data_IF_045672282609
#
_entry.id   IF_045672282609
#
_cell.length_a   1.000
_cell.length_b   1.000
_cell.length_c   1.000
_cell.angle_alpha   90.00
_cell.angle_beta   90.00
_cell.angle_gamma   90.00
#
_symmetry.space_group_name_H-M   'P 1'
#
loop_
_entity.id
_entity.type
_entity.pdbx_description
1 polymer ?
#
# COMPACT_ATOMS: atom_id res chain seq x y z
N UNK A 1 -5.92 3.16 -8.86
CA UNK A 1 -5.58 2.97 -10.13
C UNK A 1 -4.74 1.66 -10.57
N UNK A 2 -3.91 1.32 -9.49
CA UNK A 2 -3.57 -0.17 -9.44
C UNK A 2 -4.39 -1.06 -10.16
N UNK A 3 -5.59 -1.49 -9.42
CA UNK A 3 -6.39 -2.80 -9.90
C UNK A 3 -6.78 -2.59 -11.11
N UNK A 4 -7.55 -1.54 -11.42
CA UNK A 4 -8.02 -0.84 -13.12
C UNK A 4 -6.87 -1.74 -13.75
N UNK A 5 -5.95 -0.79 -13.74
CA UNK A 5 -4.73 -1.08 -14.29
C UNK A 5 -4.33 -2.78 -14.76
N UNK A 6 -4.24 -3.34 -13.58
CA UNK A 6 -4.34 -5.02 -13.81
C UNK A 6 -5.56 -5.68 -14.16
N UNK A 7 -6.88 -5.28 -14.14
CA UNK A 7 -7.59 -5.73 -14.56
C UNK A 7 -8.06 -5.70 -16.21
N UNK A 8 -7.32 -4.48 -16.93
CA UNK A 8 -7.15 -3.88 -17.80
C UNK A 8 -5.88 -5.13 -18.84
N UNK A 9 -5.04 -5.22 -18.07
CA UNK A 9 -4.06 -6.31 -18.00
C UNK A 9 -5.12 -7.86 -18.88
N UNK A 10 -5.75 -8.23 -17.77
CA UNK A 10 -6.29 -9.37 -17.87
C UNK A 10 -7.14 -9.12 -19.26
N UNK A 11 -7.74 -8.02 -19.44
CA UNK A 11 -8.80 -8.01 -20.19
C UNK A 11 -8.32 -8.10 -21.62
N UNK A 12 -6.99 -6.95 -21.28
CA UNK A 12 -5.60 -7.05 -23.09
C UNK A 12 -5.11 -9.13 -23.47
N UNK A 13 -5.59 -9.76 -22.57
CA UNK A 13 -5.09 -10.83 -22.43
C UNK A 13 -3.69 -11.85 -22.31
N UNK A 14 -3.45 -10.82 -21.07
CA UNK A 14 -2.50 -11.01 -20.23
C UNK A 14 -2.84 -12.23 -19.20
N UNK A 15 -2.30 -13.76 -19.31
CA UNK A 15 -2.95 -14.41 -18.35
C UNK A 15 -2.50 -14.30 -16.88
N UNK A 16 -3.57 -14.48 -16.20
CA UNK A 16 -3.52 -14.53 -14.20
C UNK A 16 -2.07 -15.02 -13.90
N UNK A 17 -1.52 -15.82 -14.19
CA UNK A 17 -0.55 -16.42 -13.81
C UNK A 17 0.97 -15.56 -14.19
N UNK A 18 0.92 -14.95 -15.18
CA UNK A 18 1.72 -14.13 -15.81
C UNK A 18 1.86 -12.28 -15.41
N UNK A 19 0.64 -12.27 -14.33
CA UNK A 19 0.74 -10.74 -14.22
C UNK A 19 2.04 -10.30 -13.14
N UNK A 20 2.57 -9.37 -13.47
CA UNK A 20 3.58 -8.45 -12.69
C UNK A 20 2.79 -8.72 -11.30
N UNK A 21 4.45 -9.14 -10.12
CA UNK A 21 4.22 -9.36 -8.56
C UNK A 21 4.31 -7.98 -8.31
N UNK A 22 4.96 -7.18 -9.42
CA UNK A 22 5.60 -6.03 -8.41
C UNK A 22 4.85 -4.08 -8.96
N UNK A 23 4.83 -3.41 -8.06
CA UNK A 23 4.34 -2.09 -8.84
C UNK A 23 5.03 -1.79 -9.67
N UNK A 24 6.12 -1.68 -10.24
CA UNK A 24 6.93 -1.24 -11.58
C UNK A 24 6.92 -2.08 -12.55
N UNK A 25 6.73 -3.68 -12.29
CA UNK A 25 6.27 -4.74 -13.23
C UNK A 25 4.89 -4.29 -13.67
N UNK A 26 4.20 -4.15 -13.50
CA UNK A 26 2.63 -4.05 -13.38
C UNK A 26 2.85 -2.58 -14.37
N UNK A 27 3.33 -1.11 -14.13
CA UNK A 27 3.35 -0.03 -14.94
C UNK A 27 3.90 -0.38 -16.28
N UNK A 28 4.94 -1.51 -16.24
CA UNK A 28 5.91 -1.59 -17.53
C UNK A 28 4.91 -2.37 -18.60
N UNK A 29 4.30 -3.29 -17.87
CA UNK A 29 3.21 -4.25 -19.08
C UNK A 29 2.39 -3.54 -19.25
N UNK A 30 1.32 -3.03 -18.34
CA UNK A 30 0.52 -1.45 -18.85
C UNK A 30 1.06 -0.93 -20.03
N UNK A 31 2.18 0.15 -19.81
CA UNK A 31 2.34 0.44 -20.66
C UNK A 31 2.61 -0.26 -21.86
N UNK A 32 3.09 -1.64 -22.45
CA UNK A 32 3.25 -2.29 -23.44
C UNK A 32 1.82 -2.73 -23.80
N UNK A 33 0.69 -3.21 -22.92
CA UNK A 33 -0.13 -3.45 -23.45
C UNK A 33 -1.37 -2.57 -24.01
N UNK A 34 -1.38 -1.48 -23.03
CA UNK A 34 -2.13 -0.59 -23.06
C UNK A 34 -1.82 0.37 -24.05
N UNK A 35 -0.56 1.32 -23.75
CA UNK A 35 -0.53 2.45 -24.26
C UNK A 35 0.58 2.26 -25.80
N UNK A 36 1.48 1.39 -25.45
CA UNK A 36 1.88 1.21 -26.98
C UNK A 36 1.15 0.65 -28.10
N UNK A 37 -0.01 0.04 -27.53
CA UNK A 37 -0.84 -0.84 -28.76
C UNK A 37 -2.01 0.33 -29.06
N UNK A 38 -2.02 1.54 -28.94
CA UNK A 38 -2.81 2.83 -28.89
C UNK A 38 -3.95 2.76 -28.21
N UNK A 39 -4.25 2.29 -27.61
CA UNK A 39 -5.53 1.60 -26.02
C UNK A 39 -5.52 2.79 -25.23
N UNK A 40 -4.85 3.40 -25.17
CA UNK A 40 -4.48 4.67 -23.95
C UNK A 40 -3.67 5.44 -24.03
N UNK A 41 -3.74 6.61 -24.39
CA UNK A 41 -2.91 8.25 -24.30
C UNK A 41 -1.41 7.88 -23.61
N UNK A 42 -0.27 8.14 -24.21
CA UNK A 42 0.72 8.47 -23.74
C UNK A 42 1.09 9.19 -22.22
N UNK A 43 0.07 10.42 -22.22
CA UNK A 43 0.37 11.59 -20.97
C UNK A 43 -0.63 10.44 -20.04
N UNK A 44 -1.76 9.94 -20.14
CA UNK A 44 -2.79 9.83 -19.34
C UNK A 44 -1.80 8.34 -18.97
N UNK A 45 -0.70 7.45 -19.87
CA UNK A 45 -0.53 6.07 -19.06
C UNK A 45 1.01 6.89 -18.25
N UNK A 46 1.41 7.47 -18.44
CA UNK A 46 2.26 8.05 -17.79
C UNK A 46 1.95 9.12 -16.23
N UNK A 47 0.49 9.16 -15.97
CA UNK A 47 0.25 9.19 -14.77
C UNK A 47 0.12 8.06 -13.76
N UNK A 48 0.06 6.99 -14.03
CA UNK A 48 0.24 5.70 -13.50
C UNK A 48 1.25 5.71 -12.95
N UNK A 49 2.70 5.53 -13.24
CA UNK A 49 4.03 5.66 -12.68
C UNK A 49 3.89 7.32 -11.77
N UNK A 50 3.31 8.21 -12.18
CA UNK A 50 3.65 9.46 -11.31
C UNK A 50 3.24 9.53 -10.31
N UNK A 51 1.25 9.02 -10.08
CA UNK A 51 0.72 9.08 -8.97
C UNK A 51 1.38 8.11 -8.24
N UNK A 52 1.70 6.71 -8.68
CA UNK A 52 2.54 5.60 -7.69
C UNK A 52 3.87 6.14 -6.79
N UNK A 53 4.57 6.95 -7.35
CA UNK A 53 5.53 7.55 -7.44
C UNK A 53 5.00 8.66 -5.73
N UNK A 54 4.18 9.24 -6.15
CA UNK A 54 3.93 10.44 -5.01
C UNK A 54 3.25 9.95 -4.18
N UNK A 55 2.61 8.17 -4.20
CA UNK A 55 1.60 8.05 -3.19
C UNK A 55 2.86 7.09 -2.11
N UNK A 56 3.98 6.44 -2.83
CA UNK A 56 5.52 5.83 -2.60
C UNK A 56 5.65 7.10 -1.42
N UNK A 57 5.86 8.78 -1.77
CA UNK A 57 6.50 9.93 -0.75
C UNK A 57 5.22 9.87 0.03
N UNK A 58 4.33 9.65 -0.05
CA UNK A 58 2.74 9.83 1.38
C UNK A 58 3.28 9.40 2.18
N UNK A 59 2.78 7.88 1.93
CA UNK A 59 3.38 6.99 2.63
C UNK A 59 4.56 6.57 3.65
N UNK A 60 5.68 6.86 3.20
CA UNK A 60 6.87 6.33 3.51
C UNK A 60 8.09 7.49 3.88
N UNK A 61 7.72 9.26 3.21
CA UNK A 61 8.84 9.80 3.74
C UNK A 61 7.74 10.82 4.42
N UNK A 62 7.23 10.75 5.23
CA UNK A 62 6.24 11.67 6.09
C UNK A 62 6.28 13.31 5.65
N UNK A 63 6.96 13.58 4.02
CA UNK A 63 6.48 14.93 3.69
C UNK A 63 4.62 14.87 3.35
N UNK A 64 4.81 16.21 3.35
CA UNK A 64 3.37 16.60 3.38
C UNK A 64 3.30 16.94 1.61
N UNK A 65 2.02 16.72 1.43
CA UNK A 65 1.57 16.93 -0.03
C UNK A 65 0.71 18.26 0.39
N UNK A 66 1.01 18.81 -0.67
CA UNK A 66 0.00 20.52 -0.88
C UNK A 66 -1.06 19.93 -1.10
N UNK A 67 -2.31 20.51 -1.19
CA UNK A 67 -3.60 20.42 -0.77
C UNK A 67 -4.14 20.68 -2.74
N UNK A 68 -3.27 21.49 -3.40
CA UNK A 68 -3.72 21.46 -4.92
C UNK A 68 -2.97 20.25 -5.55
N UNK A 69 -1.75 19.86 -4.69
CA UNK A 69 -1.34 18.73 -5.58
C UNK A 69 -2.00 17.52 -5.71
N UNK A 70 -2.50 17.18 -4.57
CA UNK A 70 -3.40 16.47 -3.83
C UNK A 70 -4.53 16.72 -4.71
N UNK A 71 -5.81 17.52 -5.01
CA UNK A 71 -6.78 17.76 -5.45
C UNK A 71 -6.91 16.96 -6.99
N UNK A 72 -5.26 17.70 -7.51
CA UNK A 72 -4.97 17.61 -9.05
C UNK A 72 -4.57 15.96 -9.12
N UNK A 73 -3.88 15.30 -8.38
CA UNK A 73 -3.66 13.65 -8.48
C UNK A 73 -4.96 13.05 -8.30
N UNK A 74 -6.01 13.09 -7.48
CA UNK A 74 -6.96 12.61 -7.20
C UNK A 74 -8.27 12.62 -8.72
N UNK A 75 -8.31 14.22 -8.91
CA UNK A 75 -8.50 14.54 -10.41
C UNK A 75 -8.06 13.48 -12.03
N UNK A 76 -6.70 13.58 -11.60
CA UNK A 76 -5.89 12.82 -12.77
C UNK A 76 -5.99 11.27 -12.75
N UNK A 77 -6.02 10.89 -11.49
CA UNK A 77 -6.36 9.48 -11.10
C UNK A 77 -7.93 8.49 -11.24
N UNK A 78 -9.07 9.56 -11.19
CA UNK A 78 -10.28 9.44 -11.95
C UNK A 78 -10.29 9.44 -13.33
N UNK A 79 -10.24 9.97 -13.77
CA UNK A 79 -9.47 10.17 -14.81
C UNK A 79 -8.91 8.88 -16.13
N UNK A 80 -8.08 8.37 -15.02
CA UNK A 80 -7.45 7.55 -15.36
C UNK A 80 -7.98 5.78 -15.20
N UNK A 81 -8.86 6.39 -14.43
CA UNK A 81 -10.00 4.95 -14.14
C UNK A 81 -11.18 4.89 -14.88
N UNK A 82 -11.74 6.12 -14.80
CA UNK A 82 -12.86 5.92 -16.54
C UNK A 82 -12.82 5.84 -17.54
N UNK A 83 -11.64 6.14 -17.89
CA UNK A 83 -10.98 6.06 -19.09
C UNK A 83 -10.41 4.58 -19.53
N UNK A 84 -9.90 3.62 -18.68
CA UNK A 84 -9.17 2.51 -18.59
C UNK A 84 -10.17 1.65 -18.47
N UNK A 85 -11.22 1.72 -17.90
CA UNK A 85 -12.61 1.01 -17.85
C UNK A 85 -13.29 1.40 -18.61
N UNK A 86 -13.80 2.55 -19.47
CA UNK A 86 -14.55 2.19 -20.75
C UNK A 86 -13.81 1.64 -22.01
N UNK A 87 -12.25 1.80 -22.32
CA UNK A 87 -11.53 1.43 -22.96
C UNK A 87 -11.37 -0.19 -23.19
N UNK A 88 -11.72 -0.93 -21.69
CA UNK A 88 -11.35 -2.04 -21.34
C UNK A 88 -12.75 -2.48 -21.55
N UNK A 89 -13.83 -2.30 -21.18
CA UNK A 89 -14.94 -2.53 -21.18
C UNK A 89 -15.45 -3.15 -19.70
N UNK A 90 -14.52 -2.36 -19.15
CA UNK A 90 -14.81 -3.18 -17.33
C UNK A 90 -16.06 -3.36 -16.64
N UNK A 91 -17.11 -2.05 -16.75
CA UNK A 91 -17.79 -1.76 -15.94
C UNK A 91 -19.14 -2.75 -16.83
N UNK A 92 -19.21 -3.63 -17.77
CA UNK A 92 -20.18 -4.06 -17.82
C UNK A 92 -20.94 -4.63 -17.29
N UNK A 93 -20.40 -5.50 -16.05
CA UNK A 93 -20.56 -6.56 -14.83
C UNK A 93 -21.53 -5.73 -14.10
N UNK A 94 -21.53 -4.44 -13.62
CA UNK A 94 -22.28 -3.84 -13.05
C UNK A 94 -23.85 -3.47 -13.17
N UNK A 95 -23.78 -2.96 -14.89
CA UNK A 95 -25.01 -2.75 -15.34
C UNK A 95 -26.11 -3.99 -15.71
N UNK A 96 -25.38 -4.96 -16.03
CA UNK A 96 -25.78 -5.98 -16.13
C UNK A 96 -26.48 -6.71 -15.11
N UNK A 97 -25.86 -6.22 -13.64
CA UNK A 97 -26.72 -7.00 -12.34
C UNK A 97 -27.82 -5.76 -11.83
N UNK A 98 -28.21 -4.94 -12.91
CA UNK A 98 -28.90 -3.98 -12.19
C UNK A 98 -28.99 -3.48 -11.01
N UNK A 99 -27.68 -3.42 -10.47
CA UNK A 99 -27.67 -2.74 -8.98
C UNK A 99 -27.25 -1.14 -9.51
N UNK A 100 -27.93 0.15 -9.43
CA UNK A 100 -28.05 1.26 -9.37
C UNK A 100 -26.95 1.48 -8.30
N UNK A 101 -26.25 2.46 -9.12
CA UNK A 101 -25.01 3.49 -8.38
C UNK A 101 -25.81 4.42 -7.54
N UNK A 102 -26.09 3.43 -6.43
CA UNK A 102 -26.36 4.03 -5.07
C UNK A 102 -25.51 5.10 -4.81
N UNK A 103 -25.13 6.25 -5.58
CA UNK A 103 -24.47 7.50 -4.74
C UNK A 103 -24.94 7.87 -3.52
N UNK A 104 -24.32 7.87 -2.99
CA UNK A 104 -24.58 7.87 -1.47
C UNK A 104 -25.37 9.11 -1.59
N UNK A 105 -26.80 9.03 -0.87
CA UNK A 105 -27.77 10.30 -0.54
C UNK A 105 -26.77 11.05 -0.05
N UNK A 106 -26.56 12.34 -0.14
CA UNK A 106 -26.02 12.99 0.87
C UNK A 106 -26.76 13.46 2.16
N UNK A 107 -27.98 13.19 1.94
CA UNK A 107 -29.07 13.22 3.28
C UNK A 107 -29.36 11.71 3.57
N UNK A 108 -27.95 10.26 2.83
CA UNK A 108 -28.86 9.13 3.97
C UNK A 108 -27.37 9.35 5.18
N UNK A 109 -27.72 9.95 6.46
CA UNK A 109 -27.21 9.86 7.80
C UNK A 109 -27.58 8.38 8.38
N UNK A 110 -26.28 8.10 7.92
CA UNK A 110 -25.52 7.02 9.18
C UNK A 110 -26.05 7.64 10.35
N UNK A 111 -27.15 6.75 11.09
CA UNK A 111 -27.42 7.48 12.43
C UNK A 111 -26.42 7.32 13.38
N UNK A 112 -25.27 8.06 13.44
CA UNK A 112 -24.33 8.26 14.37
C UNK A 112 -24.77 7.97 16.06
N UNK A 113 -24.59 6.79 16.89
CA UNK A 113 -24.74 6.96 17.83
C UNK A 113 -24.45 8.36 18.65
N UNK A 114 -25.19 8.98 19.13
CA UNK A 114 -25.09 10.59 19.70
C UNK A 114 -23.93 10.32 20.22
N UNK A 115 -22.38 10.96 19.80
CA UNK A 115 -21.12 10.67 20.85
C UNK A 115 -21.20 12.58 20.83
N UNK A 116 -21.24 13.15 22.13
CA UNK A 116 -21.17 14.41 22.54
C UNK A 116 -20.33 15.32 21.62
N UNK A 117 -20.82 16.62 20.98
CA UNK A 117 -19.87 17.60 20.52
C UNK A 117 -19.18 18.06 21.68
N UNK A 118 -17.77 18.19 21.34
CA UNK A 118 -16.82 19.42 21.24
C UNK A 118 -15.38 18.65 20.05
N UNK A 119 -15.47 19.80 19.03
CA UNK A 119 -14.08 19.33 18.20
C UNK A 119 -12.81 19.29 19.22
N UNK A 120 -12.66 18.10 19.51
CA UNK A 120 -11.06 17.78 19.85
C UNK A 120 -10.69 17.02 18.59
N UNK A 121 -9.27 18.30 18.32
CA UNK A 121 -8.76 18.08 17.28
C UNK A 121 -8.34 16.49 16.82
N UNK A 122 -8.34 16.82 15.22
CA UNK A 122 -7.84 15.11 14.84
C UNK A 122 -6.86 14.49 15.28
N UNK A 123 -5.44 15.57 15.58
CA UNK A 123 -4.62 15.30 16.46
C UNK A 123 -4.58 14.86 17.43
N UNK A 124 -5.13 15.26 18.46
CA UNK A 124 -5.47 15.06 19.96
C UNK A 124 -5.46 13.34 19.86
N UNK A 125 -6.84 13.02 18.99
CA UNK A 125 -7.20 11.66 18.43
C UNK A 125 -6.52 10.43 18.41
N UNK A 126 -5.34 11.09 17.63
CA UNK A 126 -4.01 10.54 16.81
C UNK A 126 -3.25 9.76 17.98
N UNK A 127 -2.80 11.13 18.87
CA UNK A 127 -1.69 11.21 20.33
C UNK A 127 -2.79 10.27 20.86
N UNK A 128 -4.11 10.20 21.52
CA UNK A 128 -4.53 9.33 22.73
C UNK A 128 -4.63 8.07 21.97
N UNK A 129 -4.78 7.56 20.70
CA UNK A 129 -4.43 6.23 20.33
C UNK A 129 -2.59 5.70 20.31
N UNK A 130 -2.12 6.53 19.72
CA UNK A 130 -0.46 6.28 20.21
C UNK A 130 -0.32 5.73 20.90
N UNK A 131 -0.82 6.68 22.42
CA UNK A 131 -0.93 6.40 23.80
C UNK A 131 -1.27 5.20 24.10
N UNK A 132 -2.63 5.04 24.21
CA UNK A 132 -3.25 3.67 24.69
C UNK A 132 -2.39 2.75 23.92
N UNK A 133 -2.07 2.52 22.51
CA UNK A 133 -1.07 1.32 21.78
C UNK A 133 0.16 1.16 22.66
N UNK A 134 0.45 2.13 23.25
CA UNK A 134 2.15 2.04 23.98
C UNK A 134 1.79 1.50 25.31
N UNK A 135 1.10 1.51 25.88
CA UNK A 135 0.39 1.45 27.29
C UNK A 135 -0.17 -0.09 27.05
N UNK A 136 -0.74 -0.53 26.13
CA UNK A 136 -1.34 -1.92 26.00
C UNK A 136 -0.31 -2.78 25.94
N UNK A 137 1.13 -2.02 24.59
CA UNK A 137 2.41 -2.52 24.91
C UNK A 137 2.66 -3.19 25.82
N UNK A 138 3.29 -1.65 26.45
CA UNK A 138 4.03 -1.87 28.31
C UNK A 138 3.34 -3.18 28.90
N UNK A 139 2.53 -3.23 29.15
CA UNK A 139 1.87 -4.52 30.22
C UNK A 139 1.80 -5.55 29.39
N UNK A 140 1.50 -6.06 28.09
CA UNK A 140 2.15 -7.11 27.57
C UNK A 140 3.31 -7.29 27.86
N UNK A 141 4.64 -6.45 27.83
CA UNK A 141 6.12 -6.83 27.69
C UNK A 141 6.52 -7.16 29.56
N UNK A 142 5.53 -6.21 30.31
CA UNK A 142 5.71 -6.50 31.66
C UNK A 142 5.28 -7.87 31.90
N UNK A 143 3.93 -8.58 31.58
CA UNK A 143 3.72 -9.75 31.79
C UNK A 143 5.07 -11.19 31.62
N UNK A 144 6.27 -10.70 31.01
CA UNK A 144 6.94 -11.53 30.04
C UNK A 144 8.29 -11.11 31.15
N UNK A 145 8.81 -10.80 32.06
CA UNK A 145 9.73 -10.53 32.88
C UNK A 145 9.46 -11.35 34.70
N UNK A 146 9.65 -12.39 34.14
CA UNK A 146 9.98 -13.55 35.66
C UNK A 146 10.53 -15.10 35.30
N UNK A 147 11.61 -14.64 34.59
CA UNK A 147 12.54 -15.85 34.11
C UNK A 147 13.98 -15.47 35.20
N UNK A 148 13.94 -16.07 36.09
CA UNK A 148 15.32 -15.66 37.10
C UNK A 148 16.74 -16.40 36.24
N UNK A 149 17.78 -15.68 36.45
CA UNK A 149 18.50 -16.12 35.69
C UNK A 149 19.43 -17.87 36.47
N UNK A 150 19.24 -18.75 36.20
CA UNK A 150 20.08 -19.57 36.13
C UNK A 150 21.81 -19.61 36.69
N UNK A 151 22.15 -19.71 37.72
CA UNK A 151 23.75 -19.54 37.99
C UNK A 151 24.30 -20.79 37.11
N UNK A 152 25.12 -21.12 36.31
CA UNK A 152 25.76 -21.86 36.17
C UNK A 152 27.09 -21.50 36.41
N UNK A 153 28.34 -21.75 37.50
CA UNK A 153 29.74 -21.95 37.46
C UNK A 153 29.77 -23.29 36.78
N UNK A 154 30.96 -23.26 35.64
CA UNK A 154 32.16 -24.13 36.03
C UNK A 154 33.49 -24.23 34.88
N UNK A 155 33.84 -24.35 35.16
CA UNK A 155 35.65 -23.94 34.13
C UNK A 155 35.33 -24.90 33.09
N UNK A 156 36.86 -24.72 32.27
CA UNK A 156 37.58 -25.02 31.41
C UNK A 156 38.08 -24.37 30.47
N UNK A 157 39.33 -24.41 30.58
CA UNK A 157 40.38 -23.47 29.95
C UNK A 157 40.84 -24.15 29.25
N UNK A 158 41.32 -24.66 27.58
CA UNK A 158 42.94 -24.80 27.45
C UNK A 158 43.04 -24.39 26.22
N UNK A 159 44.36 -24.18 26.04
CA UNK A 159 44.99 -23.27 24.88
C UNK A 159 45.23 -24.70 23.39
N UNK A 160 45.68 -24.50 22.53
CA UNK A 160 46.64 -24.31 21.58
C UNK A 160 46.90 -24.60 20.53
N UNK A 161 47.80 -23.84 19.80
CA UNK A 161 48.77 -23.92 18.68
C UNK A 161 48.26 -23.99 17.20
N UNK A 162 48.74 -23.44 16.57
CA UNK A 162 48.55 -23.36 14.76
C UNK A 162 49.47 -24.43 14.76
N UNK A 163 49.15 -25.06 13.04
CA UNK A 163 50.62 -25.82 12.15
C UNK A 163 49.88 -24.88 11.08
N UNK A 164 51.36 -24.70 10.45
CA UNK A 164 52.17 -24.49 9.19
C UNK A 164 52.20 -25.67 8.21
N UNK A 165 51.44 -25.23 6.82
CA UNK A 165 52.02 -25.82 5.75
C UNK A 165 52.51 -24.86 4.39
N UNK A 166 53.50 -25.04 4.28
CA UNK A 166 54.11 -26.13 3.62
C UNK A 166 53.74 -26.26 1.87
N UNK A 167 55.12 -26.03 0.96
CA UNK A 167 54.91 -25.81 -0.54
C UNK A 167 54.71 -26.80 -1.70
N UNK A 168 55.21 -26.70 -2.32
CA UNK A 168 54.79 -27.33 -3.76
C UNK A 168 53.66 -26.77 -4.93
N UNK A 169 53.73 -26.30 -6.08
CA UNK A 169 55.06 -26.72 -6.85
C UNK A 169 54.36 -25.00 -7.92
#
# INVERSE_FOLDING_TARGET
>A
MFDIARAALLRAGVAEDKLPRTHNGLVEAFRKHAVQSGQIDRELGAELSRIESLRIKADYTGAEIELEEALEVVRKAELFVQTVERVFGLGEQYRAAGLQDDKPDPDDKISEPGVATEPVCAEEQRRQARENWLHFRQQQTQGAKRVEPRSVSDRGAEENRSPSLGDDE
#
